data_IF_097704176470
#
_entry.id   IF_097704176470
#
_cell.length_a   1.000
_cell.length_b   1.000
_cell.length_c   1.000
_cell.angle_alpha   90.00
_cell.angle_beta   90.00
_cell.angle_gamma   90.00
#
_symmetry.space_group_name_H-M   'P 1'
#
loop_
_entity.id
_entity.type
_entity.pdbx_description
1 polymer ?
#
# COMPACT_ATOMS: atom_id res chain seq x y z
N UNK A 1 14.84 -12.40 22.38
CA UNK A 1 14.83 -11.13 22.17
C UNK A 1 15.37 -10.14 22.63
N UNK A 2 16.23 -10.54 23.48
CA UNK A 2 17.77 -9.59 23.32
C UNK A 2 18.74 -9.15 22.59
N UNK A 3 18.93 -10.37 21.46
CA UNK A 3 19.82 -10.38 20.72
C UNK A 3 18.89 -9.41 19.13
N UNK A 4 17.79 -9.49 18.98
CA UNK A 4 17.14 -8.91 17.63
C UNK A 4 17.55 -6.98 18.42
N UNK A 5 17.08 -6.83 19.29
CA UNK A 5 17.14 -5.15 20.02
C UNK A 5 18.87 -4.66 19.37
N UNK A 6 20.18 -5.80 19.98
CA UNK A 6 20.89 -5.17 19.50
C UNK A 6 21.08 -5.72 18.04
N UNK A 7 20.91 -5.89 17.32
CA UNK A 7 21.43 -5.97 16.20
C UNK A 7 20.30 -4.66 15.01
N UNK A 8 18.78 -4.42 15.65
CA UNK A 8 18.55 -2.92 15.50
C UNK A 8 19.34 -1.88 15.75
N UNK A 9 19.64 -1.59 16.96
CA UNK A 9 20.33 -0.65 17.26
C UNK A 9 21.55 -0.14 16.54
N UNK A 10 22.23 -1.69 16.41
CA UNK A 10 23.71 -1.03 15.75
C UNK A 10 23.44 -1.16 13.89
N UNK A 11 22.42 -1.80 13.24
CA UNK A 11 21.61 -1.02 12.01
C UNK A 11 21.34 0.60 12.00
N UNK A 12 20.87 0.73 13.30
CA UNK A 12 20.25 2.15 12.93
C UNK A 12 21.38 3.25 13.00
N UNK A 13 22.42 2.56 14.31
CA UNK A 13 23.57 3.46 14.32
C UNK A 13 24.08 3.83 13.08
N UNK A 14 24.59 2.86 12.00
CA UNK A 14 25.50 2.78 11.48
C UNK A 14 24.61 3.51 9.66
N UNK A 15 23.36 3.57 9.95
CA UNK A 15 22.62 3.87 9.18
C UNK A 15 22.33 5.43 9.29
N UNK A 16 22.36 6.08 11.22
CA UNK A 16 22.49 7.55 11.35
C UNK A 16 23.82 8.10 11.43
N UNK A 17 24.91 7.52 11.41
CA UNK A 17 26.32 7.48 11.04
C UNK A 17 26.93 8.47 9.63
N UNK A 18 26.40 7.34 8.72
CA UNK A 18 26.44 7.24 7.42
C UNK A 18 25.31 8.85 6.48
N UNK A 19 24.39 8.76 7.35
CA UNK A 19 23.61 9.89 6.92
C UNK A 19 24.25 11.22 7.35
N UNK A 20 24.37 10.94 8.24
CA UNK A 20 24.94 12.59 9.58
C UNK A 20 27.03 12.98 8.23
N UNK A 21 27.58 11.97 8.06
CA UNK A 21 28.46 12.19 7.16
C UNK A 21 28.71 12.59 5.65
N UNK A 22 27.19 12.37 5.47
CA UNK A 22 26.65 12.36 3.99
C UNK A 22 26.28 13.64 3.48
N UNK A 23 25.35 14.20 4.46
CA UNK A 23 25.22 15.49 4.55
C UNK A 23 25.55 16.59 5.08
N UNK A 24 27.00 16.48 5.51
CA UNK A 24 27.87 17.11 5.69
C UNK A 24 28.41 17.27 4.13
N UNK A 25 29.00 16.37 3.34
CA UNK A 25 29.52 16.22 1.97
C UNK A 25 28.71 17.08 0.92
N UNK A 26 27.44 17.26 1.06
CA UNK A 26 26.91 18.10 -0.19
C UNK A 26 26.39 19.65 0.76
N UNK A 27 26.68 19.56 2.04
CA UNK A 27 26.55 21.49 2.42
C UNK A 27 27.50 21.74 2.21
N UNK A 28 28.61 21.58 1.50
CA UNK A 28 29.78 22.54 0.94
C UNK A 28 30.06 22.74 -0.61
N UNK A 29 28.87 22.96 -1.20
CA UNK A 29 29.07 23.05 -2.25
C UNK A 29 29.35 24.33 -2.86
N UNK A 30 30.64 25.14 -2.93
CA UNK A 30 30.95 26.54 -3.16
C UNK A 30 30.60 26.91 -4.38
N UNK A 31 30.30 28.32 -4.39
CA UNK A 31 29.85 28.84 -5.59
C UNK A 31 31.11 29.56 -6.11
N UNK A 32 31.19 29.48 -7.65
CA UNK A 32 32.23 29.91 -7.91
C UNK A 32 32.32 31.45 -8.36
N UNK A 33 33.83 31.63 -7.78
CA UNK A 33 34.04 33.47 -8.17
C UNK A 33 34.39 33.72 -9.32
N UNK A 34 34.71 32.78 -10.19
CA UNK A 34 35.01 32.84 -11.37
C UNK A 34 34.64 32.59 -12.60
N UNK A 35 33.61 33.22 -13.75
CA UNK A 35 32.95 32.64 -14.45
C UNK A 35 33.25 32.17 -15.86
N UNK A 36 34.65 31.77 -16.03
CA UNK A 36 35.03 31.33 -17.25
C UNK A 36 34.83 29.84 -17.26
N UNK A 37 34.98 29.28 -15.60
CA UNK A 37 34.88 27.61 -15.66
C UNK A 37 33.07 27.21 -15.35
N UNK A 38 32.52 28.39 -15.87
CA UNK A 38 30.95 27.36 -15.31
C UNK A 38 30.30 26.45 -16.34
N UNK A 39 29.34 25.46 -15.34
CA UNK A 39 28.72 24.37 -14.88
C UNK A 39 28.38 24.31 -16.73
N UNK A 40 28.81 23.24 -17.16
CA UNK A 40 28.16 22.68 -18.56
C UNK A 40 26.66 21.97 -18.75
N UNK A 41 25.86 23.01 -19.62
CA UNK A 41 25.07 22.38 -20.24
C UNK A 41 24.90 21.14 -19.71
N UNK A 42 25.61 20.17 -20.23
CA UNK A 42 25.59 18.78 -19.69
C UNK A 42 25.14 18.33 -18.50
N UNK A 43 26.24 18.64 -17.94
CA UNK A 43 25.80 18.64 -16.24
C UNK A 43 24.71 19.11 -15.65
N UNK A 44 23.93 20.69 -16.00
CA UNK A 44 22.60 20.29 -15.63
C UNK A 44 21.92 19.80 -16.49
N UNK A 45 22.05 18.82 -17.55
CA UNK A 45 20.60 18.07 -17.90
C UNK A 45 20.71 17.15 -17.17
N UNK A 46 22.15 16.35 -16.75
CA UNK A 46 22.60 15.17 -16.05
C UNK A 46 22.19 15.42 -14.48
N UNK A 47 21.85 16.40 -13.92
CA UNK A 47 21.93 16.65 -12.72
C UNK A 47 19.95 16.74 -12.66
N UNK A 48 19.30 17.35 -13.51
CA UNK A 48 18.25 17.42 -13.85
C UNK A 48 17.27 16.26 -14.13
N UNK A 49 18.29 15.20 -14.84
CA UNK A 49 17.57 13.70 -15.28
C UNK A 49 17.18 12.90 -14.02
N UNK A 50 18.30 13.38 -12.85
CA UNK A 50 19.24 12.49 -11.78
C UNK A 50 17.98 12.74 -10.77
N UNK A 51 17.97 14.03 -10.83
CA UNK A 51 16.35 14.85 -9.83
C UNK A 51 15.13 14.42 -10.35
N UNK A 52 14.45 14.04 -11.49
CA UNK A 52 13.58 13.63 -11.73
C UNK A 52 12.85 12.22 -11.90
N UNK A 53 13.99 11.19 -11.54
CA UNK A 53 14.23 10.04 -11.18
C UNK A 53 13.96 9.73 -9.98
N UNK A 54 14.54 10.97 -9.02
CA UNK A 54 14.51 10.74 -7.33
C UNK A 54 12.95 11.07 -6.58
N UNK A 55 12.94 12.09 -7.71
CA UNK A 55 11.14 12.31 -7.15
C UNK A 55 10.21 11.30 -7.81
N UNK A 56 10.25 10.87 -8.88
CA UNK A 56 9.73 9.38 -9.13
C UNK A 56 10.07 8.50 -7.74
N UNK A 57 10.83 8.36 -7.46
CA UNK A 57 11.00 7.25 -6.60
C UNK A 57 10.45 7.53 -5.10
N UNK A 58 10.26 9.02 -4.88
CA UNK A 58 9.54 9.18 -3.61
C UNK A 58 8.47 9.34 -3.75
N UNK A 59 7.51 9.83 -4.82
CA UNK A 59 6.50 9.33 -5.35
C UNK A 59 5.82 7.75 -4.73
N UNK A 60 6.43 6.82 -5.65
CA UNK A 60 6.36 5.47 -5.33
C UNK A 60 6.64 5.08 -3.98
N UNK A 61 7.33 5.53 -3.35
CA UNK A 61 7.65 4.61 -2.17
C UNK A 61 6.72 5.50 -1.45
N UNK A 62 6.13 7.03 -1.31
CA UNK A 62 4.55 7.48 -0.37
C UNK A 62 3.18 6.44 -1.08
N UNK A 63 3.07 6.12 -2.31
CA UNK A 63 2.23 5.56 -2.59
C UNK A 63 2.02 3.93 -2.52
N UNK A 64 3.37 3.51 -1.84
CA UNK A 64 3.52 2.18 -1.42
C UNK A 64 2.99 2.08 -0.03
N UNK A 65 3.61 3.35 0.43
CA UNK A 65 2.58 3.18 1.97
C UNK A 65 1.11 3.54 2.36
N UNK A 66 0.44 4.56 1.11
CA UNK A 66 -0.62 4.66 1.57
C UNK A 66 -1.87 3.46 0.45
N UNK A 67 -1.24 2.54 -0.04
CA UNK A 67 -1.58 1.57 -0.82
C UNK A 67 -1.75 0.54 0.15
N UNK A 68 -0.85 0.38 0.95
CA UNK A 68 -0.60 -0.57 1.78
C UNK A 68 -1.33 -0.26 3.28
N UNK A 69 -1.88 1.31 3.65
CA UNK A 69 -2.26 2.03 4.65
C UNK A 69 -1.03 1.75 6.25
N UNK A 70 0.32 2.19 5.67
CA UNK A 70 0.98 2.42 6.68
C UNK A 70 1.35 3.55 6.70
N UNK A 71 1.10 4.03 8.32
CA UNK A 71 0.75 5.90 8.14
C UNK A 71 2.65 6.08 8.56
N UNK A 72 3.01 5.39 9.32
CA UNK A 72 4.84 5.75 9.86
C UNK A 72 5.77 4.78 9.88
N UNK A 73 6.42 4.85 8.37
CA UNK A 73 7.95 4.40 8.64
C UNK A 73 9.22 4.57 8.19
N UNK A 74 10.05 4.50 9.13
CA UNK A 74 10.84 5.00 9.62
C UNK A 74 11.89 4.62 8.62
N UNK A 75 11.69 3.83 7.91
CA UNK A 75 13.32 3.59 7.20
C UNK A 75 12.32 4.20 5.46
N UNK A 76 11.20 3.80 5.27
CA UNK A 76 10.80 4.90 4.21
C UNK A 76 11.08 6.47 4.33
N UNK A 77 10.82 6.79 5.61
CA UNK A 77 10.98 8.25 5.67
C UNK A 77 12.80 9.05 5.67
N UNK A 78 13.56 7.83 6.08
CA UNK A 78 14.63 8.78 6.43
C UNK A 78 15.16 8.09 5.43
N UNK A 79 15.08 7.12 4.04
CA UNK A 79 15.46 7.11 2.86
C UNK A 79 14.85 8.34 1.96
N UNK A 80 13.72 8.92 2.18
CA UNK A 80 13.04 10.20 1.37
C UNK A 80 13.63 11.30 1.94
N UNK A 81 14.28 11.36 2.86
CA UNK A 81 14.87 12.64 3.79
C UNK A 81 16.41 12.72 2.82
N UNK A 82 16.92 11.73 3.23
CA UNK A 82 18.13 11.30 2.12
C UNK A 82 17.95 11.77 0.58
N UNK A 83 17.04 11.53 -0.01
CA UNK A 83 16.86 11.54 -1.16
C UNK A 83 16.66 13.28 -1.46
N UNK A 84 15.88 13.81 -0.63
CA UNK A 84 15.67 15.37 -0.62
C UNK A 84 17.00 15.85 -0.69
N UNK A 85 18.03 15.68 0.56
CA UNK A 85 19.73 16.08 0.18
C UNK A 85 19.85 15.97 -1.18
N UNK A 86 19.87 15.43 -1.65
CA UNK A 86 20.15 15.33 -2.66
C UNK A 86 19.80 15.93 -3.85
N UNK A 87 18.75 15.66 -4.18
CA UNK A 87 17.73 16.65 -4.78
C UNK A 87 18.48 17.94 -4.65
N UNK A 88 18.04 18.63 -3.33
CA UNK A 88 19.19 19.81 -2.74
C UNK A 88 20.09 20.11 -3.45
N UNK A 89 20.95 19.29 -3.40
CA UNK A 89 22.55 19.52 -4.28
C UNK A 89 22.21 19.38 -5.81
N UNK A 90 21.45 18.68 -6.13
CA UNK A 90 21.00 18.67 -7.52
C UNK A 90 20.24 19.90 -8.28
N UNK A 91 19.72 20.34 -7.51
CA UNK A 91 19.44 21.55 -7.46
C UNK A 91 20.15 23.05 -7.64
N UNK A 92 21.02 22.83 -6.42
CA UNK A 92 22.01 24.07 -6.76
C UNK A 92 22.95 24.28 -7.52
N UNK A 93 23.22 22.70 -8.86
CA UNK A 93 24.37 22.25 -10.22
C UNK A 93 23.36 23.18 -11.27
N UNK A 94 22.16 23.23 -10.73
CA UNK A 94 20.80 23.60 -12.16
C UNK A 94 21.11 25.53 -12.41
N UNK A 95 20.79 26.00 -10.43
CA UNK A 95 20.71 27.34 -10.64
C UNK A 95 22.20 27.88 -10.62
N UNK A 96 22.74 27.77 -9.98
CA UNK A 96 24.28 28.09 -9.56
C UNK A 96 25.21 27.62 -10.51
N UNK A 97 26.58 28.58 -10.29
CA UNK A 97 27.26 28.75 -11.01
C UNK A 97 28.59 27.99 -10.27
N UNK A 98 28.29 26.80 -9.90
CA UNK A 98 28.85 25.37 -9.55
C UNK A 98 30.12 25.33 -10.67
N UNK A 99 31.54 24.73 -9.64
CA UNK A 99 32.65 24.73 -10.84
C UNK A 99 32.22 23.27 -11.63
N UNK A 100 32.84 22.88 -13.06
CA UNK A 100 32.22 21.63 -13.64
C UNK A 100 32.69 20.68 -12.82
N UNK A 101 33.81 20.59 -12.56
CA UNK A 101 34.72 19.28 -11.54
C UNK A 101 33.91 19.49 -10.11
N UNK A 102 33.24 20.17 -9.28
CA UNK A 102 32.59 19.90 -8.45
C UNK A 102 31.07 19.61 -8.48
N UNK A 103 30.27 19.76 -9.58
CA UNK A 103 29.18 19.34 -10.74
C UNK A 103 29.69 18.02 -10.67
N UNK A 104 30.56 17.34 -11.43
CA UNK A 104 30.83 15.81 -11.97
C UNK A 104 30.96 15.42 -10.55
N UNK A 105 32.12 15.29 -8.94
CA UNK A 105 32.03 15.05 -7.99
C UNK A 105 30.88 14.72 -7.52
N UNK A 106 29.74 15.88 -7.32
CA UNK A 106 28.36 16.07 -6.50
C UNK A 106 27.66 14.66 -7.44
N UNK A 107 27.61 15.06 -8.55
CA UNK A 107 26.36 14.24 -9.29
C UNK A 107 27.46 12.24 -9.54
N UNK A 108 28.41 12.51 -9.46
CA UNK A 108 29.34 11.00 -8.88
C UNK A 108 28.74 10.19 -7.95
N UNK A 109 28.53 10.93 -6.79
CA UNK A 109 28.88 10.98 -5.63
C UNK A 109 27.17 10.34 -5.36
N UNK A 110 26.00 11.64 -5.74
CA UNK A 110 24.59 10.95 -6.13
C UNK A 110 24.62 9.35 -6.85
N UNK A 111 24.84 9.31 -7.92
CA UNK A 111 24.57 8.35 -8.70
C UNK A 111 25.27 6.87 -7.38
N UNK A 112 26.63 6.83 -7.23
CA UNK A 112 27.10 5.77 -6.30
C UNK A 112 25.73 5.81 -5.14
N UNK A 113 25.59 6.85 -4.43
CA UNK A 113 24.44 6.59 -3.09
C UNK A 113 23.43 6.14 -3.77
N UNK A 114 22.51 6.72 -5.13
CA UNK A 114 21.41 6.31 -5.37
C UNK A 114 21.66 4.56 -5.66
N UNK A 115 22.38 4.26 -6.32
CA UNK A 115 22.82 2.31 -6.27
C UNK A 115 22.97 2.14 -4.85
N UNK A 116 23.37 2.35 -3.68
CA UNK A 116 23.36 2.00 -2.60
C UNK A 116 21.61 2.24 -1.96
N UNK A 117 20.88 2.71 -1.77
CA UNK A 117 19.63 3.12 -2.00
C UNK A 117 18.49 2.36 -2.45
N UNK A 118 18.95 2.34 -4.03
CA UNK A 118 17.59 1.77 -4.64
C UNK A 118 17.90 -0.47 -4.17
N UNK A 119 19.19 -0.57 -3.51
CA UNK A 119 19.60 -2.11 -3.07
C UNK A 119 18.77 -2.39 -1.98
N UNK A 120 19.12 -1.32 -1.21
CA UNK A 120 18.78 -1.42 0.69
C UNK A 120 16.89 -1.18 0.45
N UNK A 121 16.30 -0.33 -0.45
CA UNK A 121 15.19 0.10 -0.56
C UNK A 121 14.13 -1.25 -0.95
N UNK A 122 14.97 -2.07 -1.98
CA UNK A 122 14.52 -3.42 -2.60
C UNK A 122 14.43 -4.26 -1.93
N UNK A 123 15.33 -4.52 -1.32
CA UNK A 123 15.11 -5.44 -0.34
C UNK A 123 14.08 -5.45 1.01
N UNK A 124 14.59 -4.03 1.13
CA UNK A 124 13.49 -4.05 2.36
C UNK A 124 11.63 -3.37 2.04
N UNK A 125 11.67 -3.06 0.64
CA UNK A 125 10.30 -3.53 0.25
C UNK A 125 10.10 -4.73 0.22
N UNK A 126 10.74 -5.39 -0.32
CA UNK A 126 10.11 -7.04 -0.37
C UNK A 126 10.34 -7.71 0.45
N UNK A 127 10.70 -7.90 1.58
CA UNK A 127 10.34 -7.97 3.01
C UNK A 127 8.69 -7.66 3.89
N UNK A 128 8.80 -6.19 3.78
CA UNK A 128 7.77 -5.79 4.08
C UNK A 128 6.34 -6.17 3.24
N UNK A 129 6.28 -6.00 2.08
CA UNK A 129 5.15 -6.71 1.74
C UNK A 129 5.07 -8.11 1.88
N UNK A 130 6.05 -8.76 2.37
CA UNK A 130 5.66 -10.21 3.27
C UNK A 130 5.15 -10.41 4.15
N UNK A 131 5.14 -9.24 5.47
CA UNK A 131 4.97 -8.68 6.46
C UNK A 131 3.75 -8.84 6.62
N UNK A 132 3.00 -7.55 5.55
CA UNK A 132 2.22 -7.26 5.17
C UNK A 132 1.30 -8.53 4.71
N UNK A 133 1.45 -9.09 3.90
CA UNK A 133 0.76 -10.38 3.18
C UNK A 133 0.27 -11.18 4.55
N UNK A 134 1.41 -11.52 5.47
CA UNK A 134 0.65 -12.24 6.27
C UNK A 134 0.27 -11.67 7.18
N UNK A 135 0.37 -10.64 7.78
CA UNK A 135 -0.69 -9.95 8.61
C UNK A 135 -2.19 -9.96 7.84
N UNK A 136 -2.46 -9.84 6.69
CA UNK A 136 -3.43 -9.61 6.19
C UNK A 136 -4.29 -11.29 6.28
N UNK A 137 -3.59 -12.45 6.36
CA UNK A 137 -3.73 -13.55 6.37
C UNK A 137 -3.92 -14.11 7.74
N UNK A 138 -3.86 -13.44 8.92
CA UNK A 138 -3.71 -14.00 10.19
C UNK A 138 -5.43 -13.36 10.61
N UNK A 139 -5.22 -11.82 9.91
CA UNK A 139 -6.57 -11.25 10.03
C UNK A 139 -7.53 -12.24 9.46
N UNK A 140 -7.26 -12.59 8.42
CA UNK A 140 -8.76 -13.51 7.66
C UNK A 140 -9.07 -14.51 8.10
N UNK A 141 -7.69 -15.23 8.91
CA UNK A 141 -8.06 -16.55 9.34
C UNK A 141 -9.42 -16.01 10.82
N UNK A 142 -8.93 -14.68 11.00
CA UNK A 142 -9.99 -14.62 12.63
C UNK A 142 -10.84 -14.24 11.93
N UNK A 143 -11.49 -13.22 10.90
CA UNK A 143 -12.65 -13.31 10.10
C UNK A 143 -13.05 -14.34 9.72
N UNK A 144 -12.69 -14.94 9.02
CA UNK A 144 -13.24 -16.54 8.70
C UNK A 144 -14.19 -16.81 9.74
N UNK A 145 -14.06 -17.01 10.81
CA UNK A 145 -14.63 -17.68 12.32
C UNK A 145 -15.96 -16.74 11.85
N UNK A 146 -15.93 -15.61 12.12
CA UNK A 146 -16.67 -14.79 12.42
C UNK A 146 -18.02 -14.75 10.90
N UNK A 147 -17.19 -14.85 9.77
CA UNK A 147 -17.79 -15.15 8.37
C UNK A 147 -18.76 -16.36 8.14
N UNK A 148 -17.74 -17.18 8.82
CA UNK A 148 -18.61 -18.79 8.87
C UNK A 148 -20.07 -18.96 9.60
N UNK A 149 -19.99 -17.78 10.63
CA UNK A 149 -21.17 -17.60 11.29
C UNK A 149 -22.40 -17.07 10.39
N UNK A 150 -21.95 -16.30 10.19
CA UNK A 150 -22.86 -15.68 9.05
C UNK A 150 -23.35 -16.13 7.70
N UNK A 151 -22.61 -16.97 7.37
CA UNK A 151 -22.92 -18.32 6.05
C UNK A 151 -24.29 -19.34 6.75
N UNK A 152 -23.46 -19.75 7.76
CA UNK A 152 -24.71 -20.96 8.49
C UNK A 152 -26.10 -19.97 8.49
N UNK A 153 -26.01 -19.06 9.50
CA UNK A 153 -27.26 -18.21 9.48
C UNK A 153 -27.91 -18.01 8.60
N UNK A 154 -27.41 -17.49 7.44
CA UNK A 154 -28.28 -17.15 6.34
C UNK A 154 -28.73 -18.08 5.32
N UNK A 155 -27.80 -19.58 4.89
CA UNK A 155 -28.23 -20.52 4.63
C UNK A 155 -29.64 -21.14 5.54
N UNK A 156 -29.60 -21.15 6.70
CA UNK A 156 -30.29 -21.15 7.62
C UNK A 156 -31.78 -20.69 6.95
N UNK A 157 -31.45 -19.29 6.80
CA UNK A 157 -32.71 -17.99 6.61
C UNK A 157 -33.40 -18.60 5.15
N UNK A 158 -32.32 -18.61 4.49
CA UNK A 158 -32.65 -18.91 2.54
C UNK A 158 -33.21 -20.51 2.80
N UNK A 159 -32.65 -21.52 3.44
CA UNK A 159 -34.05 -23.01 3.41
C UNK A 159 -34.87 -22.91 3.60
N UNK A 160 -35.31 -21.65 4.89
CA UNK A 160 -36.53 -21.81 5.93
C UNK A 160 -37.37 -21.17 4.85
N UNK A 161 -36.94 -20.31 3.36
CA UNK A 161 -38.19 -19.20 2.49
C UNK A 161 -38.16 -20.14 1.53
N UNK A 162 -36.98 -20.81 0.94
CA UNK A 162 -37.00 -21.63 -0.06
C UNK A 162 -38.37 -23.30 0.31
N UNK A 163 -38.36 -23.64 1.15
CA UNK A 163 -39.27 -24.79 1.87
C UNK A 163 -40.52 -24.19 1.91
N UNK A 164 -40.47 -22.75 2.49
CA UNK A 164 -42.41 -22.84 2.45
C UNK A 164 -42.70 -21.75 1.50
N UNK A 165 -41.89 -21.12 0.72
CA UNK A 165 -42.67 -21.32 -1.18
C UNK A 165 -42.85 -22.39 -1.97
N UNK A 166 -42.33 -23.51 -1.63
CA UNK A 166 -42.06 -24.62 -2.15
C UNK A 166 -43.61 -25.42 -2.28
N UNK A 167 -43.77 -25.50 -0.72
CA UNK A 167 -45.23 -26.36 -0.12
C UNK A 167 -46.37 -24.74 -0.43
N UNK A 168 -46.65 -24.00 -1.25
CA UNK A 168 -47.69 -23.49 -1.79
C UNK A 168 -47.99 -23.85 -3.31
N UNK A 169 -48.84 -24.44 -3.38
CA UNK A 169 -49.57 -25.16 -4.66
C UNK A 169 -49.34 -23.63 -5.71
N UNK A 170 -49.62 -22.51 -5.72
CA UNK A 170 -49.07 -21.38 -6.77
C UNK A 170 -48.78 -19.93 -6.31
N UNK A 171 -47.49 -19.82 -6.23
CA UNK A 171 -46.67 -18.79 -5.70
C UNK A 171 -46.81 -17.46 -5.99
N UNK A 172 -47.01 -16.39 -5.00
CA UNK A 172 -47.26 -14.75 -5.57
C UNK A 172 -46.44 -14.14 -6.19
N UNK A 173 -46.91 -13.22 -6.67
CA UNK A 173 -45.64 -12.59 -7.37
C UNK A 173 -44.67 -12.15 -6.30
N UNK A 174 -45.26 -11.66 -5.08
CA UNK A 174 -44.00 -11.35 -4.06
C UNK A 174 -43.00 -12.42 -4.36
N UNK A 175 -43.36 -13.94 -3.93
CA UNK A 175 -42.85 -15.08 -3.26
C UNK A 175 -41.88 -14.99 -4.85
N UNK A 176 -41.81 -14.74 -6.22
CA UNK A 176 -41.23 -14.78 -7.06
C UNK A 176 -40.26 -14.31 -6.66
N UNK A 177 -40.48 -12.75 -6.40
CA UNK A 177 -39.33 -11.83 -6.07
C UNK A 177 -38.76 -12.11 -5.08
N UNK A 178 -39.07 -12.59 -3.71
CA UNK A 178 -38.46 -12.89 -3.07
C UNK A 178 -37.73 -14.33 -3.28
N UNK A 179 -37.50 -14.97 -4.37
CA UNK A 179 -36.93 -15.98 -4.75
C UNK A 179 -35.69 -15.84 -5.14
N UNK A 180 -36.07 -14.49 -6.20
CA UNK A 180 -35.01 -14.14 -6.87
C UNK A 180 -34.21 -13.44 -5.60
N UNK A 181 -34.07 -13.12 -5.12
CA UNK A 181 -33.26 -12.05 -3.80
C UNK A 181 -32.75 -13.40 -3.00
N UNK A 182 -33.43 -14.86 -2.56
CA UNK A 182 -32.95 -15.95 -1.93
C UNK A 182 -32.00 -16.49 -2.99
N UNK A 183 -31.85 -16.59 -4.21
CA UNK A 183 -30.79 -16.72 -4.67
C UNK A 183 -29.82 -16.44 -5.70
N UNK A 184 -29.51 -14.39 -5.13
CA UNK A 184 -28.72 -13.89 -4.57
C UNK A 184 -28.07 -13.90 -3.40
N UNK A 185 -28.74 -13.70 -2.16
CA UNK A 185 -28.63 -14.45 -1.23
C UNK A 185 -27.41 -15.32 -1.29
N UNK A 186 -27.28 -16.86 -1.66
CA UNK A 186 -26.76 -18.11 -2.16
C UNK A 186 -25.58 -17.50 -3.07
N UNK A 187 -25.13 -16.91 -3.75
CA UNK A 187 -24.13 -16.47 -4.08
C UNK A 187 -23.47 -15.40 -3.47
N UNK A 188 -23.78 -14.88 -2.49
CA UNK A 188 -22.78 -14.33 -1.39
C UNK A 188 -22.41 -15.37 -0.19
N UNK A 189 -23.44 -16.40 -0.26
CA UNK A 189 -23.13 -17.22 0.58
C UNK A 189 -21.76 -18.32 0.43
N UNK A 190 -21.79 -18.27 -1.10
CA UNK A 190 -20.25 -18.86 -1.70
C UNK A 190 -19.05 -18.41 -1.76
N UNK A 191 -19.68 -16.71 -2.14
CA UNK A 191 -18.40 -16.07 -2.00
C UNK A 191 -18.02 -15.48 -0.06
N UNK A 192 -19.06 -16.01 0.97
CA UNK A 192 -18.61 -16.10 2.14
C UNK A 192 -17.93 -17.40 2.65
N UNK A 193 -17.98 -18.34 2.05
CA UNK A 193 -17.43 -20.04 1.91
C UNK A 193 -15.94 -19.75 1.51
N UNK A 194 -15.58 -19.12 0.08
CA UNK A 194 -14.32 -18.76 -0.65
C UNK A 194 -13.77 -17.74 0.13
N UNK A 195 -14.79 -17.22 0.88
CA UNK A 195 -13.25 -15.92 1.82
C UNK A 195 -11.92 -16.25 2.69
N UNK A 196 -11.87 -17.61 2.89
CA UNK A 196 -11.48 -18.04 3.81
C UNK A 196 -10.19 -18.65 3.07
N UNK A 197 -10.43 -18.88 1.86
CA UNK A 197 -9.09 -19.52 0.53
C UNK A 197 -8.79 -18.58 -0.33
N UNK A 198 -9.72 -17.53 -0.16
CA UNK A 198 -8.81 -15.92 -1.27
C UNK A 198 -7.68 -15.76 -0.85
N UNK A 199 -7.00 -15.19 -1.72
CA UNK A 199 -5.66 -14.38 -1.33
C UNK A 199 -5.75 -12.92 -1.52
N UNK A 200 -5.23 -12.03 -0.47
CA UNK A 200 -5.50 -10.58 -0.61
C UNK A 200 -3.84 -10.26 -0.11
N UNK A 201 -3.57 -9.09 -0.76
CA UNK A 201 -2.70 -8.73 -0.76
C UNK A 201 -2.26 -7.59 0.53
N UNK A 202 -3.11 -6.85 1.13
CA UNK A 202 -2.81 -6.53 2.63
C UNK A 202 -4.38 -6.32 3.14
N UNK A 203 -4.50 -5.71 4.28
CA UNK A 203 -5.83 -6.18 5.01
C UNK A 203 -6.76 -4.65 4.64
N UNK A 204 -6.36 -3.94 3.77
CA UNK A 204 -7.20 -2.99 2.93
C UNK A 204 -8.20 -3.55 2.15
N UNK A 205 -7.82 -4.16 1.39
CA UNK A 205 -7.84 -4.98 0.01
C UNK A 205 -9.28 -6.10 1.07
N UNK A 206 -8.65 -6.69 1.80
CA UNK A 206 -9.33 -7.97 2.62
C UNK A 206 -10.76 -7.11 3.11
N UNK A 207 -10.41 -6.11 4.07
CA UNK A 207 -12.16 -5.08 4.69
C UNK A 207 -12.97 -5.19 3.75
N UNK A 208 -12.39 -4.22 2.32
CA UNK A 208 -13.01 -3.84 1.35
C UNK A 208 -13.67 -5.05 0.84
N UNK A 209 -13.37 -5.83 0.39
CA UNK A 209 -14.05 -7.49 -0.01
C UNK A 209 -15.08 -7.91 0.86
N UNK A 210 -14.50 -8.28 2.09
CA UNK A 210 -15.61 -8.01 3.29
C UNK A 210 -16.92 -7.51 3.00
N UNK A 211 -16.81 -5.89 3.20
CA UNK A 211 -17.57 -5.45 3.51
C UNK A 211 -18.69 -5.05 2.51
N UNK A 212 -18.50 -5.44 0.86
CA UNK A 212 -19.26 -5.74 -0.15
C UNK A 212 -19.74 -6.66 0.03
N UNK A 213 -19.43 -7.94 0.39
CA UNK A 213 -20.51 -8.97 0.51
C UNK A 213 -21.49 -8.56 1.54
N UNK A 214 -21.01 -8.06 2.95
CA UNK A 214 -21.97 -7.75 4.07
C UNK A 214 -22.70 -6.71 3.16
N UNK A 215 -22.66 -5.52 2.48
CA UNK A 215 -23.29 -4.80 1.59
C UNK A 215 -24.62 -5.49 1.23
N UNK A 216 -24.24 -6.28 0.51
CA UNK A 216 -24.97 -6.89 -0.67
C UNK A 216 -26.10 -7.61 0.21
N UNK A 217 -25.00 -8.72 0.99
CA UNK A 217 -26.42 -9.47 1.78
C UNK A 217 -27.62 -8.74 2.37
N UNK A 218 -27.14 -7.49 3.32
CA UNK A 218 -27.43 -6.52 3.83
C UNK A 218 -29.00 -6.12 2.96
N UNK A 219 -28.45 -5.64 1.87
CA UNK A 219 -29.46 -5.07 0.73
C UNK A 219 -30.56 -5.92 0.13
N UNK A 220 -29.77 -7.26 -0.14
CA UNK A 220 -31.64 -8.48 -0.10
C UNK A 220 -31.77 -8.69 0.60
N UNK A 221 -31.87 -8.71 1.91
CA UNK A 221 -32.56 -9.26 2.88
C UNK A 221 -33.45 -7.97 3.37
N UNK A 222 -33.14 -6.60 2.87
CA UNK A 222 -33.83 -5.26 3.35
C UNK A 222 -35.00 -5.33 1.75
N UNK A 223 -34.44 -5.65 0.84
CA UNK A 223 -35.50 -6.01 -0.04
C UNK A 223 -36.45 -7.16 0.07
N UNK A 224 -36.03 -8.23 0.69
CA UNK A 224 -37.34 -9.22 1.11
C UNK A 224 -38.12 -8.89 2.39
N UNK A 225 -37.59 -7.94 3.05
CA UNK A 225 -38.23 -7.76 4.21
C UNK A 225 -39.49 -6.54 3.82
N UNK A 226 -38.97 -5.70 2.34
CA UNK A 226 -40.29 -5.11 2.11
C UNK A 226 -41.18 -5.52 1.03
N UNK A 227 -40.70 -6.64 0.56
CA UNK A 227 -41.86 -7.56 -0.45
C UNK A 227 -43.01 -7.82 0.80
N UNK A 228 -42.08 -8.82 2.17
CA UNK A 228 -43.35 -9.20 2.73
C UNK A 228 -43.78 -8.35 3.63
N UNK A 229 -43.85 -7.31 3.93
CA UNK A 229 -44.59 -6.08 4.58
C UNK A 229 -45.40 -5.63 3.69
N UNK A 230 -45.74 -6.07 2.03
CA UNK A 230 -46.86 -5.65 1.38
C UNK A 230 -47.67 -6.75 1.25
N UNK A 231 -47.72 -7.36 1.90
CA UNK A 231 -48.55 -9.20 2.21
C UNK A 231 -49.93 -8.67 3.53
N UNK A 232 -49.02 -7.78 4.07
CA UNK A 232 -50.27 -7.30 5.23
C UNK A 232 -50.80 -5.90 4.62
#
# INVERSE_FOLDING_TARGET
MKGFLKILVLILGIISFSHFCFAESFAEIKISENPNEKNTEVNIKGASLIEKYLIKYTTELNDFKKNNGIKNDIIIEKTTSEIQTIIFALRKIQTDKVEKEVAENVMNRAIARIKVINRDIKTYLKNKTMQIKQEAKEKQTKYSVFVEKIRIQMNAIIKRFKDNIKQERLPSKNDKKIYTHLLALEKESTKLANFKISSFENEKELKTSLLNILIHIKKEFSEIKKLLAQEK
#
